data_IF_039296348466
#
_entry.id   IF_039296348466
#
_cell.length_a   1.000
_cell.length_b   1.000
_cell.length_c   1.000
_cell.angle_alpha   90.00
_cell.angle_beta   90.00
_cell.angle_gamma   90.00
#
_symmetry.space_group_name_H-M   'P 1'
#
loop_
_entity.id
_entity.type
_entity.pdbx_description
1 polymer ?
#
# COMPACT_ATOMS: atom_id res chain seq x y z
N UNK A 1 -1.28 -5.74 -10.21
CA UNK A 1 -0.57 -6.89 -9.34
C UNK A 1 0.79 -7.21 -9.90
N UNK A 2 0.74 -7.65 -11.08
CA UNK A 2 1.69 -8.52 -11.72
C UNK A 2 3.22 -7.41 -11.52
N UNK A 3 2.85 -6.15 -12.11
CA UNK A 3 3.49 -4.89 -12.03
C UNK A 3 4.64 -4.81 -10.43
N UNK A 4 3.58 -4.96 -9.39
CA UNK A 4 3.85 -4.77 -7.82
C UNK A 4 4.93 -5.94 -7.67
N UNK A 5 4.48 -7.33 -8.30
CA UNK A 5 4.83 -8.36 -7.20
C UNK A 5 6.38 -8.31 -8.21
N UNK A 6 6.60 -7.77 -9.86
CA UNK A 6 7.78 -8.15 -10.33
C UNK A 6 8.80 -7.10 -9.48
N UNK A 7 7.95 -5.92 -9.77
CA UNK A 7 8.82 -4.28 -8.30
C UNK A 7 9.24 -4.93 -6.98
N UNK A 8 8.73 -5.69 -6.43
CA UNK A 8 9.17 -6.15 -5.01
C UNK A 8 10.27 -6.90 -5.09
N UNK A 9 10.11 -7.86 -6.21
CA UNK A 9 11.31 -9.45 -6.35
C UNK A 9 12.54 -8.51 -6.84
N UNK A 10 12.45 -7.34 -7.68
CA UNK A 10 13.35 -6.74 -8.06
C UNK A 10 14.25 -5.85 -6.79
N UNK A 11 13.41 -5.43 -5.99
CA UNK A 11 13.57 -4.68 -4.50
C UNK A 11 14.33 -5.55 -3.84
N UNK A 12 14.25 -7.04 -3.50
CA UNK A 12 14.34 -8.25 -2.93
C UNK A 12 15.90 -8.65 -3.31
N UNK A 13 16.12 -8.59 -5.08
CA UNK A 13 17.09 -8.47 -5.55
C UNK A 13 18.19 -7.72 -5.59
N UNK A 14 18.18 -6.44 -5.40
CA UNK A 14 18.73 -4.89 -5.36
C UNK A 14 19.36 -5.18 -3.87
N UNK A 15 18.64 -5.37 -2.60
CA UNK A 15 18.76 -5.49 -1.25
C UNK A 15 19.96 -6.80 -1.26
N UNK A 16 20.08 -8.02 -1.99
CA UNK A 16 20.79 -9.53 -1.45
C UNK A 16 22.21 -9.03 -2.05
N UNK A 17 22.19 -8.19 -3.46
CA UNK A 17 23.42 -7.38 -3.72
C UNK A 17 24.02 -6.27 -3.35
N UNK A 18 23.28 -6.26 -2.23
CA UNK A 18 23.60 -4.81 -1.43
C UNK A 18 23.65 -3.69 -2.65
N UNK A 19 23.13 -3.54 -3.41
CA UNK A 19 22.88 -2.19 -4.36
C UNK A 19 21.99 -1.19 -3.89
N UNK A 20 21.36 -1.56 -2.81
CA UNK A 20 20.83 -0.54 -2.17
C UNK A 20 20.25 -0.14 -0.78
N UNK A 21 20.94 0.91 -0.64
CA UNK A 21 21.00 1.37 0.79
C UNK A 21 19.28 1.26 2.01
N UNK A 22 19.86 1.05 2.87
CA UNK A 22 18.08 1.18 3.77
C UNK A 22 17.99 -0.07 3.93
N UNK A 23 16.67 -0.06 4.45
CA UNK A 23 15.84 -1.46 4.82
C UNK A 23 14.50 -0.90 3.83
N UNK A 24 13.87 -1.64 3.26
CA UNK A 24 12.59 -1.98 2.13
C UNK A 24 11.78 -3.32 2.70
N UNK A 25 10.41 -3.36 3.12
CA UNK A 25 9.59 -3.19 3.37
C UNK A 25 8.43 -4.30 2.11
N UNK A 26 8.59 -5.59 1.84
CA UNK A 26 8.14 -5.76 0.78
C UNK A 26 6.54 -6.04 0.74
N UNK A 27 5.89 -5.55 -0.25
CA UNK A 27 4.55 -5.37 -0.47
C UNK A 27 3.64 -6.87 -0.95
N UNK A 28 4.67 -7.89 -1.76
CA UNK A 28 4.34 -9.31 -2.31
C UNK A 28 3.37 -10.00 -1.53
N UNK A 29 2.44 -10.26 -1.67
CA UNK A 29 0.97 -11.14 -1.41
C UNK A 29 -0.32 -9.83 -0.82
N UNK A 30 0.35 -8.62 -1.01
CA UNK A 30 -0.79 -8.17 -0.67
C UNK A 30 -1.60 -6.96 -2.00
N UNK A 31 -0.58 -7.74 -3.21
CA UNK A 31 -1.01 -6.67 -4.60
C UNK A 31 -3.26 -6.16 -5.01
N UNK A 32 -3.94 -7.43 -4.61
CA UNK A 32 -5.30 -7.43 -4.40
C UNK A 32 -5.39 -6.08 -3.98
N UNK A 33 -5.37 -6.21 -2.47
CA UNK A 33 -5.41 -4.74 -1.70
C UNK A 33 -5.38 -3.37 -2.92
N UNK A 34 -3.79 -3.12 -2.79
CA UNK A 34 -3.70 -1.61 -3.51
C UNK A 34 -4.23 -1.26 -4.82
N UNK A 35 -4.58 -3.19 -5.71
CA UNK A 35 -4.86 -2.80 -7.15
C UNK A 35 -6.39 -2.51 -6.55
N UNK A 36 -7.62 -3.08 -5.70
CA UNK A 36 -8.56 -3.27 -5.92
C UNK A 36 -9.17 -1.85 -5.65
N UNK A 37 -8.75 -1.40 -4.40
CA UNK A 37 -8.71 0.26 -4.00
C UNK A 37 -8.20 1.30 -5.01
N UNK A 38 -7.20 1.47 -5.27
CA UNK A 38 -6.71 2.40 -6.12
C UNK A 38 -7.93 2.49 -7.39
N UNK A 39 -7.94 1.01 -8.03
CA UNK A 39 -9.37 1.12 -9.14
C UNK A 39 -9.97 2.23 -8.84
N UNK A 40 -10.72 1.80 -7.53
CA UNK A 40 -11.98 2.83 -7.18
C UNK A 40 -11.77 4.12 -7.12
N UNK A 41 -10.69 4.72 -7.22
CA UNK A 41 -9.84 6.35 -6.93
C UNK A 41 -9.99 7.49 -8.34
N UNK A 42 -10.29 8.28 -8.52
CA UNK A 42 -9.84 8.95 -9.80
C UNK A 42 -8.39 9.37 -9.42
N UNK A 43 -7.89 9.74 -10.35
CA UNK A 43 -6.39 10.13 -10.23
C UNK A 43 -6.25 11.30 -9.46
N UNK A 44 -6.90 12.30 -9.23
CA UNK A 44 -6.81 13.14 -8.49
C UNK A 44 -6.95 13.29 -6.79
N UNK A 45 -7.64 11.58 -6.25
CA UNK A 45 -8.00 11.70 -5.02
C UNK A 45 -6.61 11.26 -4.20
N UNK A 46 -6.83 11.52 -3.21
CA UNK A 46 -5.77 11.26 -1.85
C UNK A 46 -5.72 10.28 -1.60
N UNK A 47 -3.93 9.15 -1.59
CA UNK A 47 -3.71 8.11 -1.01
C UNK A 47 -2.32 8.91 0.26
N UNK A 48 -2.52 8.07 1.30
CA UNK A 48 -1.32 8.14 2.39
C UNK A 48 -1.34 6.20 2.62
N UNK A 49 -0.06 6.39 2.79
CA UNK A 49 0.88 5.02 3.32
C UNK A 49 1.67 4.69 4.16
N UNK A 50 2.62 3.57 3.95
CA UNK A 50 2.69 3.10 4.95
C UNK A 50 4.27 2.58 4.93
N UNK A 51 5.00 2.30 5.75
CA UNK A 51 6.61 1.98 5.49
C UNK A 51 6.55 0.54 4.66
N UNK A 52 5.31 0.02 4.15
CA UNK A 52 5.19 -1.43 3.31
C UNK A 52 4.31 -0.03 1.70
N UNK A 53 4.69 0.81 1.33
CA UNK A 53 4.16 1.29 0.43
C UNK A 53 4.27 1.54 -0.76
N UNK A 54 5.15 0.61 -1.61
CA UNK A 54 5.72 0.44 -3.00
C UNK A 54 4.47 -0.05 -3.86
N UNK A 55 3.56 -0.73 -3.04
CA UNK A 55 2.27 -1.53 -3.84
C UNK A 55 1.35 -0.20 -4.56
N UNK A 56 0.89 0.69 -3.07
CA UNK A 56 0.28 1.60 -2.94
C UNK A 56 0.84 2.54 -3.96
N UNK A 57 1.78 2.99 -4.31
CA UNK A 57 2.67 4.04 -4.82
C UNK A 57 2.36 3.29 -6.62
N UNK A 58 2.78 2.44 -6.79
CA UNK A 58 2.25 1.76 -8.22
C UNK A 58 0.86 1.43 -8.80
N UNK A 59 0.28 1.15 -7.78
CA UNK A 59 -1.32 0.94 -7.81
C UNK A 59 -2.15 2.31 -8.29
N UNK A 60 -1.38 3.74 -7.39
CA UNK A 60 -1.99 5.04 -7.84
C UNK A 60 -1.41 5.67 -8.98
N UNK A 61 -0.58 4.73 -9.98
CA UNK A 61 0.20 5.35 -10.99
C UNK A 61 1.73 6.02 -10.97
N UNK A 62 2.25 6.09 -9.86
CA UNK A 62 3.84 6.47 -10.11
C UNK A 62 4.69 5.41 -10.64
N UNK A 63 5.30 6.53 -11.31
CA UNK A 63 6.68 6.13 -12.64
C UNK A 63 7.68 4.78 -11.42
N UNK A 64 7.64 3.60 -12.14
CA UNK A 64 8.49 2.37 -11.19
C UNK A 64 10.17 2.97 -11.20
N UNK A 65 10.50 3.88 -12.63
CA UNK A 65 11.76 4.04 -12.80
C UNK A 65 12.13 5.24 -11.79
N UNK A 66 11.05 6.36 -11.61
CA UNK A 66 11.40 7.17 -10.21
C UNK A 66 11.66 7.03 -9.02
N UNK A 67 10.45 5.60 -8.73
CA UNK A 67 10.51 4.79 -7.61
C UNK A 67 11.44 4.06 -6.88
N UNK A 68 12.47 3.53 -8.08
CA UNK A 68 13.71 2.34 -7.92
C UNK A 68 14.93 3.67 -7.49
N UNK A 69 14.72 5.09 -8.54
CA UNK A 69 15.47 5.88 -8.02
C UNK A 69 15.66 6.83 -7.07
N UNK A 70 14.38 6.83 -6.34
CA UNK A 70 14.45 6.86 -5.09
C UNK A 70 15.36 5.90 -3.58
N UNK A 71 14.75 4.76 -3.93
CA UNK A 71 15.17 3.71 -3.42
C UNK A 71 16.57 3.57 -3.53
N UNK A 72 17.46 3.87 -4.22
CA UNK A 72 18.65 3.99 -5.20
C UNK A 72 19.59 5.32 -4.40
N UNK A 73 18.58 6.17 -4.20
CA UNK A 73 19.08 7.43 -3.44
C UNK A 73 19.57 8.38 -4.48
N UNK A 74 18.84 8.48 -6.03
CA UNK A 74 19.41 9.02 -7.13
C UNK A 74 18.43 10.05 -7.04
N UNK A 75 19.24 11.34 -7.43
CA UNK A 75 18.54 12.70 -7.83
C UNK A 75 17.25 12.57 -8.01
N UNK A 76 17.17 12.05 -9.13
CA UNK A 76 15.48 11.86 -10.14
C UNK A 76 14.89 11.34 -9.50
N UNK A 77 15.02 10.56 -8.32
CA UNK A 77 14.17 9.79 -7.53
C UNK A 77 12.66 11.07 -6.65
N UNK A 78 11.73 10.30 -6.41
CA UNK A 78 10.46 11.27 -5.88
C UNK A 78 10.41 12.43 -5.08
N UNK A 79 11.64 11.83 -4.16
CA UNK A 79 12.05 12.93 -3.12
C UNK A 79 13.45 13.45 -3.17
N UNK A 80 13.98 13.00 -4.36
CA UNK A 80 15.49 13.67 -4.67
C UNK A 80 15.98 12.20 -4.07
N UNK A 81 16.28 11.33 -4.11
CA UNK A 81 17.06 10.24 -2.93
C UNK A 81 17.08 10.32 -1.61
N UNK A 82 16.14 11.37 -1.17
CA UNK A 82 16.49 11.44 0.67
C UNK A 82 15.16 10.69 1.42
N UNK A 83 14.21 10.23 0.44
CA UNK A 83 13.10 9.73 1.17
C UNK A 83 13.31 8.46 1.71
N UNK A 84 13.77 7.49 0.60
CA UNK A 84 14.39 5.97 0.58
C UNK A 84 12.60 5.31 0.27
N UNK A 85 12.50 3.98 0.63
CA UNK A 85 11.75 2.99 0.46
C UNK A 85 10.14 3.41 1.41
N UNK A 86 10.64 3.62 2.55
CA UNK A 86 9.65 4.29 3.42
C UNK A 86 8.59 5.79 2.98
N UNK A 87 8.83 6.54 2.53
CA UNK A 87 8.84 7.82 2.69
C UNK A 87 8.46 8.30 1.28
N UNK A 88 8.16 7.90 0.03
CA UNK A 88 7.74 7.99 -1.41
C UNK A 88 6.83 9.12 -1.30
N UNK A 89 6.14 9.90 -2.18
CA UNK A 89 4.81 10.98 -2.30
C UNK A 89 5.46 11.08 -3.43
N UNK A 90 4.24 11.39 -4.68
CA UNK A 90 3.74 11.57 -5.66
C UNK A 90 2.87 12.73 -5.79
N UNK A 91 3.13 13.79 -5.88
CA UNK A 91 1.65 14.84 -5.80
C UNK A 91 0.98 14.75 -6.90
N UNK A 92 1.50 14.17 -7.94
CA UNK A 92 0.94 14.21 -9.58
C UNK A 92 -0.31 12.90 -9.35
N UNK A 93 0.16 12.04 -8.68
CA UNK A 93 -0.87 10.92 -8.55
C UNK A 93 -1.73 10.90 -7.19
N UNK A 94 -1.63 12.23 -6.51
CA UNK A 94 -2.23 11.96 -5.12
C UNK A 94 -1.77 11.46 -4.30
N UNK A 95 -0.62 10.74 -4.29
CA UNK A 95 -0.01 9.99 -3.06
C UNK A 95 1.01 11.11 -2.53
N UNK A 96 -0.22 11.18 -0.99
CA UNK A 96 0.49 12.34 -0.11
C UNK A 96 1.87 11.70 0.68
N UNK A 97 2.08 10.38 0.78
CA UNK A 97 3.20 9.90 1.59
C UNK A 97 3.40 9.01 2.04
N UNK A 98 4.14 7.68 1.71
CA UNK A 98 4.24 6.71 2.92
C UNK A 98 5.42 7.27 3.79
N UNK A 99 4.52 6.99 4.83
CA UNK A 99 5.63 7.37 6.08
C UNK A 99 5.69 5.60 7.37
N UNK A 100 6.87 6.31 7.51
CA UNK A 100 7.63 5.00 8.48
C UNK A 100 6.94 5.38 9.84
N UNK A 101 6.17 6.16 10.27
CA UNK A 101 5.63 6.27 11.32
C UNK A 101 4.46 5.08 11.70
N UNK A 102 4.23 4.35 12.39
CA UNK A 102 2.80 3.53 12.22
C UNK A 102 1.68 4.72 13.03
N UNK A 103 0.58 4.22 12.23
CA UNK A 103 -0.32 5.17 12.37
C UNK A 103 -0.62 6.32 12.15
N UNK A 104 0.94 7.33 11.68
CA UNK A 104 1.20 8.58 11.29
C UNK A 104 0.33 9.08 10.27
N UNK A 105 0.03 8.04 9.16
CA UNK A 105 -0.64 8.28 7.83
C UNK A 105 -2.01 8.59 8.40
N UNK A 106 -2.71 8.15 9.50
CA UNK A 106 -4.42 8.30 9.29
C UNK A 106 -4.49 9.88 9.76
N UNK A 107 -3.50 10.75 10.94
CA UNK A 107 -3.92 12.19 10.62
C UNK A 107 -4.10 12.48 9.40
N UNK A 108 -2.82 12.53 8.52
CA UNK A 108 -2.53 13.24 7.25
C UNK A 108 -3.55 12.99 6.54
N UNK A 109 -4.32 12.20 6.14
CA UNK A 109 -5.51 11.22 5.49
C UNK A 109 -6.94 12.31 5.93
N UNK A 110 -6.67 12.16 7.32
CA UNK A 110 -8.00 12.89 7.42
C UNK A 110 -7.94 14.29 7.83
N UNK A 111 -6.70 14.85 7.53
CA UNK A 111 -6.36 16.51 7.12
C UNK A 111 -6.84 16.55 5.41
N UNK A 112 -6.37 16.11 4.83
CA UNK A 112 -6.31 16.26 3.47
C UNK A 112 -8.11 15.69 3.02
N UNK A 113 -8.82 14.94 4.08
CA UNK A 113 -10.30 14.98 3.71
C UNK A 113 -11.16 15.78 3.83
N UNK A 114 -10.12 16.70 5.22
CA UNK A 114 -11.21 17.88 5.76
C UNK A 114 -10.58 18.71 4.99
N UNK A 115 -9.69 18.85 4.36
CA UNK A 115 -9.49 19.90 3.21
C UNK A 115 -10.24 19.95 1.48
N UNK A 116 -10.83 18.72 1.49
CA UNK A 116 -11.33 17.96 0.10
C UNK A 116 -12.39 18.61 0.51
N UNK A 117 -13.41 18.40 1.74
CA UNK A 117 -14.72 19.34 1.81
C UNK A 117 -14.58 20.36 2.19
N UNK A 118 -13.37 21.28 2.78
CA UNK A 118 -13.92 22.00 2.79
C UNK A 118 -13.67 23.24 1.52
N UNK A 119 -12.56 22.45 0.48
CA UNK A 119 -12.89 22.89 -1.10
C UNK A 119 -13.89 22.75 -1.46
N UNK A 120 -15.17 22.09 -1.32
CA UNK A 120 -15.78 21.30 -2.19
C UNK A 120 -15.39 20.59 -3.02
N UNK A 121 -14.14 20.36 -3.53
CA UNK A 121 -13.88 19.48 -4.90
C UNK A 121 -14.31 17.65 -4.27
N UNK A 122 -15.16 17.17 -4.19
CA UNK A 122 -15.60 16.48 -4.32
C UNK A 122 -14.65 14.83 -4.16
N UNK A 123 -13.07 15.58 -3.61
CA UNK A 123 -11.98 14.24 -3.64
C UNK A 123 -12.19 13.48 -2.31
N UNK A 124 -11.84 12.41 -2.16
CA UNK A 124 -12.05 11.25 -0.80
C UNK A 124 -10.14 10.98 -0.26
N UNK A 125 -9.80 11.04 0.34
CA UNK A 125 -8.94 10.69 1.05
C UNK A 125 -8.96 9.13 1.63
N UNK A 126 -7.78 8.38 1.08
CA UNK A 126 -7.98 7.16 1.28
C UNK A 126 -6.16 6.65 2.18
N UNK A 127 -6.75 6.18 3.35
CA UNK A 127 -5.61 5.77 4.47
C UNK A 127 -5.18 4.20 4.53
N UNK A 128 -4.20 3.82 3.86
CA UNK A 128 -4.03 2.75 4.20
C UNK A 128 -3.02 2.59 5.45
N UNK A 129 -2.88 1.01 6.23
CA UNK A 129 -2.35 1.04 7.11
C UNK A 129 -3.17 -0.66 7.40
N UNK A 130 -1.51 -0.89 8.35
CA UNK A 130 -1.73 -2.46 8.60
C UNK A 130 -2.19 -2.15 10.57
N UNK A 131 -2.60 -3.56 10.55
CA UNK A 131 -3.53 -3.89 11.46
C UNK A 131 -2.88 -3.86 12.69
N UNK A 132 -0.98 -3.45 12.82
CA UNK A 132 -1.07 -3.02 13.84
C UNK A 132 -0.63 -1.95 14.65
N UNK A 133 -1.23 -0.90 13.36
CA UNK A 133 -1.70 0.68 13.76
C UNK A 133 -2.76 0.49 14.72
N UNK A 134 -3.43 -0.34 14.90
CA UNK A 134 -4.53 -0.17 15.59
C UNK A 134 -4.51 -0.61 16.99
N UNK A 135 -3.35 -0.15 17.77
CA UNK A 135 -2.76 0.47 19.18
C UNK A 135 -2.54 1.59 18.97
N UNK A 136 -2.41 2.40 17.92
CA UNK A 136 -2.57 3.72 18.09
C UNK A 136 -3.59 4.69 18.33
N UNK A 137 -3.00 5.45 19.42
CA UNK A 137 -4.49 6.38 19.78
C UNK A 137 -5.10 7.34 18.47
N UNK A 138 -3.88 7.89 18.18
CA UNK A 138 -4.40 8.92 16.75
C UNK A 138 -5.21 8.31 15.73
N UNK A 139 -5.27 7.15 15.61
CA UNK A 139 -6.68 6.62 14.50
C UNK A 139 -7.71 6.52 15.19
N UNK A 140 -7.76 6.82 16.79
CA UNK A 140 -8.92 6.62 17.40
C UNK A 140 -9.95 7.90 17.25
N UNK A 141 -8.86 8.89 17.72
CA UNK A 141 -8.50 10.55 17.56
C UNK A 141 -9.52 10.95 16.15
N UNK A 142 -8.67 10.73 15.09
CA UNK A 142 -9.01 11.09 14.08
C UNK A 142 -10.59 10.48 13.22
N UNK A 143 -10.63 9.01 13.43
CA UNK A 143 -12.37 8.66 13.18
C UNK A 143 -12.83 9.37 14.00
N UNK A 144 -13.15 9.68 14.96
CA UNK A 144 -13.86 10.65 15.96
C UNK A 144 -13.95 11.95 15.04
N UNK A 145 -13.36 12.57 14.60
CA UNK A 145 -13.08 13.75 13.89
C UNK A 145 -13.63 13.66 12.49
N UNK A 146 -13.44 12.08 12.09
CA UNK A 146 -13.89 12.27 10.70
C UNK A 146 -15.33 11.85 10.93
N UNK A 147 -16.13 10.85 11.80
CA UNK A 147 -17.51 10.51 11.82
C UNK A 147 -17.78 12.09 12.42
N UNK A 148 -17.62 12.75 13.36
CA UNK A 148 -18.00 14.03 13.61
C UNK A 148 -18.36 15.11 12.79
N UNK A 149 -17.51 14.99 11.48
CA UNK A 149 -17.24 15.95 10.75
C UNK A 149 -17.54 15.40 9.25
N UNK A 150 -17.90 14.45 9.44
CA UNK A 150 -18.50 13.80 8.25
C UNK A 150 -17.64 13.75 7.01
N UNK A 151 -16.23 13.60 6.67
CA UNK A 151 -15.25 13.37 6.24
C UNK A 151 -14.88 12.24 4.89
N UNK A 152 -14.68 12.82 3.97
CA UNK A 152 -14.67 12.29 3.05
C UNK A 152 -13.32 11.08 2.80
N UNK A 153 -13.11 9.98 4.14
CA UNK A 153 -12.18 9.22 4.21
C UNK A 153 -12.47 8.07 4.25
N UNK A 154 -11.60 7.19 3.80
CA UNK A 154 -11.48 5.47 3.92
C UNK A 154 -10.64 5.31 4.70
N UNK A 155 -10.44 4.49 5.71
CA UNK A 155 -9.57 3.89 6.52
C UNK A 155 -9.63 2.68 5.93
N UNK A 156 -8.23 2.04 5.28
CA UNK A 156 -8.39 0.91 4.60
C UNK A 156 -7.24 0.09 5.65
N UNK A 157 -7.82 -1.13 6.40
CA UNK A 157 -6.85 -2.11 7.59
C UNK A 157 -6.36 -3.11 6.63
N UNK A 158 -5.12 -3.56 6.05
CA UNK A 158 -4.16 -4.56 5.69
C UNK A 158 -4.07 -5.19 6.68
N UNK A 159 -4.87 -5.86 7.16
CA UNK A 159 -4.90 -7.50 8.14
C UNK A 159 -3.88 -8.58 7.48
N UNK A 160 -2.94 -8.46 7.76
CA UNK A 160 -1.54 -9.32 6.98
C UNK A 160 -1.55 -10.63 8.31
N UNK A 161 -2.14 -10.41 9.18
CA UNK A 161 -2.07 -11.25 10.48
C UNK A 161 -0.67 -10.76 11.70
N UNK A 162 0.23 -10.13 11.24
CA UNK A 162 1.76 -9.63 12.04
C UNK A 162 1.56 -8.46 11.99
N UNK A 163 2.16 -8.52 12.98
CA UNK A 163 2.71 -6.90 13.41
C UNK A 163 4.17 -7.24 13.96
N UNK A 164 4.82 -6.87 12.64
CA UNK A 164 6.39 -7.59 12.69
C UNK A 164 6.33 -8.67 13.24
N UNK A 165 6.61 -9.28 14.06
CA UNK A 165 6.81 -11.03 14.41
C UNK A 165 6.12 -11.59 15.63
N UNK A 166 4.57 -10.84 15.91
CA UNK A 166 3.95 -10.88 16.82
C UNK A 166 2.13 -10.96 16.18
N UNK A 167 1.70 -12.10 16.23
CA UNK A 167 0.31 -12.33 15.66
C UNK A 167 -0.33 -11.47 16.18
N UNK A 168 -1.55 -10.90 15.04
CA UNK A 168 -2.49 -9.62 15.79
C UNK A 168 -3.10 -9.92 16.91
N UNK A 169 -3.72 -11.17 16.95
CA UNK A 169 -4.66 -11.80 17.84
C UNK A 169 -3.89 -11.71 19.52
N UNK A 170 -2.48 -11.59 19.38
CA UNK A 170 -1.55 -11.20 20.82
C UNK A 170 -1.80 -9.78 21.35
N UNK A 171 -1.83 -8.85 20.89
CA UNK A 171 -1.49 -7.53 20.60
C UNK A 171 -2.75 -6.37 20.51
N UNK A 172 -4.30 -7.19 19.73
CA UNK A 172 -5.59 -6.65 19.54
C UNK A 172 -6.41 -7.10 20.48
N UNK A 173 -7.09 -6.42 20.95
CA UNK A 173 -8.15 -7.42 21.88
C UNK A 173 -9.40 -6.72 21.11
N UNK A 174 -10.30 -7.69 21.13
CA UNK A 174 -12.31 -7.48 20.62
C UNK A 174 -11.50 -7.37 18.67
N UNK A 175 -12.78 -7.43 18.50
CA UNK A 175 -12.92 -7.21 17.30
C UNK A 175 -12.69 -5.88 16.29
N UNK A 176 -11.98 -6.11 15.15
CA UNK A 176 -11.36 -4.70 14.22
C UNK A 176 -12.43 -4.08 13.90
N UNK A 177 -13.44 -4.59 13.53
CA UNK A 177 -14.73 -3.62 12.83
C UNK A 177 -15.44 -3.26 14.42
N UNK A 178 -15.44 -3.86 15.38
CA UNK A 178 -16.49 -2.73 16.27
C UNK A 178 -15.05 -1.16 17.16
N UNK A 179 -14.09 -1.27 16.36
CA UNK A 179 -13.41 -0.25 16.89
C UNK A 179 -14.32 1.33 15.84
N UNK A 180 -14.18 1.12 14.26
CA UNK A 180 -14.92 2.16 13.90
C UNK A 180 -16.71 2.06 14.28
N UNK A 181 -16.79 0.53 14.45
CA UNK A 181 -18.64 1.05 14.49
C UNK A 181 -18.85 1.62 16.06
N UNK A 182 -17.79 1.89 16.73
CA UNK A 182 -18.12 2.46 17.99
C UNK A 182 -18.09 3.94 18.05
N UNK A 183 -17.88 4.49 16.56
CA UNK A 183 -17.94 5.73 16.12
C UNK A 183 -19.30 6.25 14.92
N UNK A 184 -20.00 5.03 15.19
CA UNK A 184 -20.48 5.02 13.61
C UNK A 184 -20.05 4.78 12.48
N UNK A 185 -18.96 4.69 12.51
CA UNK A 185 -18.40 4.60 10.40
C UNK A 185 -19.07 3.32 10.26
N UNK A 186 -19.37 3.28 8.70
CA UNK A 186 -19.81 2.38 8.25
C UNK A 186 -18.50 1.69 8.32
N UNK A 187 -18.20 -0.06 8.61
CA UNK A 187 -17.25 -0.89 8.39
C UNK A 187 -17.72 -1.76 7.67
N UNK A 188 -16.62 -2.68 6.77
CA UNK A 188 -16.14 -3.97 5.96
C UNK A 188 -15.37 -4.81 6.37
N UNK A 189 -15.65 -6.05 6.19
CA UNK A 189 -14.35 -6.84 5.80
C UNK A 189 -14.50 -8.13 4.65
N UNK A 190 -13.36 -7.94 4.25
CA UNK A 190 -13.24 -8.78 2.71
C UNK A 190 -12.11 -9.40 2.43
N UNK A 191 -12.01 -10.41 1.68
CA UNK A 191 -10.98 -11.07 1.20
C UNK A 191 -9.69 -10.35 0.65
N UNK A 192 -8.96 -9.75 1.04
CA UNK A 192 -7.80 -9.66 0.73
C UNK A 192 -7.13 -9.82 -0.53
N UNK A 193 -7.39 -11.15 -0.60
CA UNK A 193 -6.54 -11.57 -1.79
C UNK A 193 -7.73 -12.29 -2.99
N UNK A 194 -8.83 -11.34 -3.42
CA UNK A 194 -9.61 -11.34 -3.90
C UNK A 194 -9.67 -9.91 -4.73
N UNK A 195 -9.30 -9.80 -5.31
CA UNK A 195 -9.23 -8.14 -6.00
C UNK A 195 -10.22 -7.79 -6.29
N UNK A 196 -11.20 -8.74 -7.22
CA UNK A 196 -12.58 -8.47 -7.39
C UNK A 196 -13.26 -7.59 -6.44
N UNK A 197 -13.56 -7.99 -4.98
CA UNK A 197 -13.73 -8.55 -3.85
C UNK A 197 -13.32 -7.21 -3.27
N UNK A 198 -12.17 -6.75 -3.14
CA UNK A 198 -11.59 -5.31 -2.65
C UNK A 198 -12.37 -4.49 -3.40
N UNK A 199 -12.35 -4.11 -4.90
CA UNK A 199 -12.72 -3.56 -5.41
C UNK A 199 -14.17 -2.69 -5.47
N UNK A 200 -15.06 -4.13 -5.53
CA UNK A 200 -16.83 -3.51 -5.31
C UNK A 200 -16.79 -2.94 -3.64
N UNK A 201 -16.50 -3.77 -2.87
CA UNK A 201 -16.39 -2.73 -1.63
C UNK A 201 -15.71 -1.29 -1.82
N UNK A 202 -14.48 -1.13 -2.16
CA UNK A 202 -13.83 0.17 -1.81
C UNK A 202 -14.55 0.95 -2.94
N UNK A 203 -15.38 0.41 -3.80
CA UNK A 203 -15.93 1.45 -4.89
C UNK A 203 -17.34 1.86 -4.26
N UNK A 204 -17.95 1.22 -3.90
CA UNK A 204 -19.51 1.29 -2.62
C UNK A 204 -18.81 2.11 -1.56
N UNK A 205 -17.90 2.30 -1.18
CA UNK A 205 -17.24 2.95 -0.03
C UNK A 205 -16.93 4.42 0.04
N UNK A 206 -16.09 4.42 -1.52
CA UNK A 206 -15.48 5.21 -1.77
C UNK A 206 -16.76 6.06 -2.58
N UNK A 207 -17.85 5.72 -3.64
CA UNK A 207 -18.85 6.88 -3.76
C UNK A 207 -19.55 7.45 -2.66
N UNK A 208 -19.90 6.58 -1.78
CA UNK A 208 -21.02 6.99 -0.64
C UNK A 208 -19.74 7.89 -0.08
N UNK A 209 -18.51 7.78 0.11
CA UNK A 209 -17.68 9.03 0.71
C UNK A 209 -18.04 10.45 0.31
N UNK A 210 -17.50 10.39 -1.42
CA UNK A 210 -18.08 11.39 -2.32
C UNK A 210 -19.19 12.08 -2.29
N UNK A 211 -19.98 10.94 -1.79
CA UNK A 211 -21.64 11.61 -2.15
C UNK A 211 -22.19 12.36 -0.68
N UNK A 212 -20.87 12.58 0.39
CA UNK A 212 -20.95 13.28 1.27
C UNK A 212 -21.57 11.96 2.40
N UNK A 213 -21.66 10.84 1.92
CA UNK A 213 -21.93 9.94 3.24
C UNK A 213 -21.08 9.45 4.49
N UNK A 214 -19.66 10.27 4.54
CA UNK A 214 -19.11 10.66 5.58
C UNK A 214 -17.83 8.96 5.61
N UNK A 215 -17.33 9.09 6.49
CA UNK A 215 -15.81 8.43 6.78
C UNK A 215 -16.42 6.63 6.39
N UNK A 216 -15.78 5.87 6.12
CA UNK A 216 -15.50 4.18 6.03
C UNK A 216 -14.66 3.44 6.60
N UNK A 217 -14.30 2.23 6.88
CA UNK A 217 -13.57 1.36 7.65
C UNK A 217 -13.54 0.47 6.37
N UNK A 218 -12.65 -0.12 6.00
CA UNK A 218 -12.60 -1.50 5.12
C UNK A 218 -11.03 -2.71 5.94
N UNK A 219 -11.78 -3.50 6.31
CA UNK A 219 -10.48 -4.54 6.81
C UNK A 219 -10.41 -5.52 5.47
N UNK A 220 -9.39 -5.78 5.06
CA UNK A 220 -8.89 -7.01 4.05
C UNK A 220 -8.24 -7.57 4.92
N UNK A 221 -8.87 -9.06 4.82
CA UNK A 221 -7.83 -10.18 5.30
C UNK A 221 -6.84 -10.50 4.31
N UNK A 222 -5.46 -10.54 4.00
CA UNK A 222 -4.23 -10.46 3.25
C UNK A 222 -3.05 -11.33 4.26
N UNK A 223 -2.08 -11.49 3.30
CA UNK A 223 -0.67 -11.68 4.04
C UNK A 223 0.69 -11.45 3.02
N UNK A 224 1.20 -11.16 3.91
CA UNK A 224 2.77 -11.01 3.30
C UNK A 224 3.38 -12.08 3.60
N UNK A 225 4.22 -12.09 1.80
CA UNK A 225 4.99 -13.19 1.68
C UNK A 225 6.64 -13.17 2.22
N UNK A 226 6.81 -12.17 2.16
CA UNK A 226 8.11 -12.09 2.88
C UNK A 226 8.16 -11.69 4.42
N UNK A 227 9.20 -11.79 5.16
CA UNK A 227 9.33 -11.24 6.44
C UNK A 227 8.60 -9.59 6.68
N UNK A 228 9.00 -9.19 7.92
CA UNK A 228 8.48 -7.96 8.04
C UNK A 228 9.08 -6.78 7.48
N UNK A 229 10.63 -7.31 7.39
CA UNK A 229 11.18 -6.59 6.06
C UNK A 229 12.37 -7.50 5.28
N UNK A 230 13.45 -7.14 4.45
CA UNK A 230 14.01 -7.48 3.73
C UNK A 230 15.15 -8.17 4.51
N UNK A 231 15.68 -8.08 5.71
CA UNK A 231 16.54 -8.50 6.75
C UNK A 231 15.86 -9.50 7.55
N UNK A 232 14.39 -9.80 7.45
CA UNK A 232 13.60 -10.58 8.22
C UNK A 232 13.91 -12.35 7.78
N UNK A 233 15.15 -12.92 7.52
CA UNK A 233 15.24 -14.26 6.73
C UNK A 233 14.73 -15.07 7.34
N UNK A 234 14.92 -15.61 8.61
CA UNK A 234 14.22 -16.67 9.62
C UNK A 234 12.90 -16.43 10.12
N UNK A 235 11.74 -16.70 9.54
CA UNK A 235 10.51 -16.39 10.55
C UNK A 235 9.77 -17.11 11.06
N UNK A 236 10.73 -18.60 11.33
CA UNK A 236 10.50 -20.15 11.84
C UNK A 236 10.06 -20.14 13.30
N UNK A 237 10.19 -18.71 13.90
CA UNK A 237 10.43 -18.71 15.38
C UNK A 237 9.34 -17.70 15.85
N UNK A 238 8.07 -17.04 14.91
CA UNK A 238 6.93 -16.70 15.03
C UNK A 238 5.86 -17.27 13.94
N UNK A 239 6.40 -17.79 12.72
CA UNK A 239 4.69 -18.45 11.67
C UNK A 239 5.54 -19.68 11.15
N UNK A 240 4.73 -19.85 10.70
CA UNK A 240 4.47 -21.74 10.27
C UNK A 240 4.85 -21.29 8.76
N UNK A 241 5.93 -22.25 8.09
CA UNK A 241 6.43 -22.40 6.88
C UNK A 241 4.74 -23.38 6.05
N UNK A 242 4.24 -23.89 6.64
CA UNK A 242 2.46 -24.22 6.19
C UNK A 242 1.83 -23.63 5.80
N UNK A 243 2.01 -22.26 6.91
CA UNK A 243 1.26 -21.19 6.66
C UNK A 243 1.50 -20.19 5.68
N UNK A 244 2.82 -20.17 5.56
CA UNK A 244 3.08 -18.89 4.78
C UNK A 244 3.04 -19.78 3.39
N UNK A 245 3.20 -20.76 3.37
CA UNK A 245 3.34 -22.39 1.82
C UNK A 245 1.74 -21.87 1.39
N UNK A 246 0.57 -22.24 2.09
CA UNK A 246 -0.85 -22.11 1.58
C UNK A 246 -1.09 -20.79 1.35
N UNK A 247 -0.88 -19.85 1.89
CA UNK A 247 -0.91 -18.12 1.04
C UNK A 247 -0.45 -18.09 0.01
N UNK A 248 0.94 -18.61 -0.27
CA UNK A 248 1.56 -18.13 -1.35
C UNK A 248 0.88 -19.08 -2.48
N UNK A 249 1.06 -20.24 -2.37
CA UNK A 249 -0.18 -21.30 -3.08
C UNK A 249 -1.43 -21.37 -3.76
N UNK A 250 -2.25 -21.29 -3.02
CA UNK A 250 -3.69 -21.53 -2.71
C UNK A 250 -4.56 -20.03 -2.60
N UNK A 251 -3.68 -18.93 -2.26
CA UNK A 251 -4.37 -18.17 -2.33
C UNK A 251 -3.61 -16.77 -2.77
N UNK A 252 -2.57 -17.08 -3.51
CA UNK A 252 -1.68 -16.35 -4.04
C UNK A 252 -3.09 -15.38 -5.35
N UNK A 253 -2.87 -14.02 -4.70
CA UNK A 253 -4.39 -13.25 -5.32
C UNK A 253 -4.01 -13.30 -6.98
N UNK A 254 -2.39 -13.04 -7.21
CA UNK A 254 -2.35 -13.39 -9.15
C UNK A 254 -2.92 -14.43 -9.92
N UNK A 255 -2.60 -15.60 -8.93
CA UNK A 255 -2.66 -16.94 -9.53
C UNK A 255 -4.45 -16.98 -9.45
N UNK A 256 -5.39 -16.57 -8.52
CA UNK A 256 -6.54 -16.95 -8.23
C UNK A 256 -7.10 -15.87 -9.33
N UNK A 257 -6.94 -14.50 -9.76
CA UNK A 257 -7.33 -13.63 -10.72
C UNK A 257 -7.25 -14.24 -11.89
N UNK A 258 -5.58 -14.64 -11.96
CA UNK A 258 -5.86 -14.95 -13.83
C UNK A 258 -6.47 -16.24 -13.76
N UNK A 259 -6.79 -17.44 -13.15
CA UNK A 259 -7.75 -18.64 -13.10
C UNK A 259 -8.93 -18.51 -13.10
N UNK A 260 -9.51 -17.25 -12.50
CA UNK A 260 -10.82 -16.93 -12.92
C UNK A 260 -11.03 -15.96 -14.04
N UNK A 261 -9.80 -15.13 -14.75
CA UNK A 261 -9.99 -14.84 -16.09
C UNK A 261 -10.23 -15.98 -16.96
N UNK A 262 -9.55 -16.37 -16.80
CA UNK A 262 -9.59 -17.83 -17.96
C UNK A 262 -10.79 -19.02 -17.89
N UNK A 263 -11.51 -18.68 -16.60
CA UNK A 263 -12.61 -19.33 -16.44
C UNK A 263 -13.47 -18.69 -17.06
N UNK A 264 -13.69 -17.31 -17.30
CA UNK A 264 -14.66 -16.59 -17.09
C UNK A 264 -14.31 -16.40 -18.97
N UNK A 265 -13.18 -17.18 -19.51
CA UNK A 265 -12.90 -16.42 -21.15
C UNK A 265 -12.74 -15.38 -21.57
N UNK A 266 -11.65 -14.64 -20.25
CA UNK A 266 -11.83 -13.69 -20.88
C UNK A 266 -9.77 -12.71 -20.83
N UNK A 267 -9.25 -14.14 -20.85
CA UNK A 267 -8.13 -14.45 -21.48
C UNK A 267 -7.67 -15.80 -21.27
N UNK A 268 -6.51 -15.82 -22.78
CA UNK A 268 -5.83 -17.51 -22.08
C UNK A 268 -4.70 -17.50 -21.87
N UNK A 269 -4.69 -18.68 -21.08
CA UNK A 269 -2.68 -18.67 -20.23
C UNK A 269 -1.97 -18.34 -20.92
N UNK A 270 -1.81 -18.71 -22.39
CA UNK A 270 -0.26 -17.70 -22.83
C UNK A 270 -0.88 -16.19 -22.42
N UNK A 271 -2.14 -15.39 -22.71
CA UNK A 271 -2.47 -13.89 -22.86
C UNK A 271 -1.33 -13.58 -21.10
N UNK A 272 -1.74 -14.26 -20.41
CA UNK A 272 -1.38 -14.18 -18.96
C UNK A 272 0.33 -14.11 -18.69
N UNK A 273 0.69 -14.98 -19.33
CA UNK A 273 2.17 -15.21 -19.28
C UNK A 273 2.43 -13.86 -20.05
N UNK A 274 2.48 -13.55 -21.27
CA UNK A 274 2.88 -12.99 -21.76
C UNK A 274 2.67 -11.27 -20.91
N UNK A 275 1.32 -11.03 -20.25
CA UNK A 275 1.78 -10.08 -19.68
C UNK A 275 2.39 -10.14 -18.09
N UNK A 276 2.90 -11.21 -17.94
CA UNK A 276 3.79 -11.25 -16.44
C UNK A 276 5.29 -10.93 -17.38
N UNK A 277 6.02 -11.74 -18.18
CA UNK A 277 6.88 -11.41 -18.83
C UNK A 277 7.48 -9.71 -19.50
N UNK A 278 5.97 -9.34 -19.79
CA UNK A 278 6.07 -7.85 -20.29
C UNK A 278 6.33 -6.97 -19.11
N UNK A 279 5.25 -7.11 -17.82
CA UNK A 279 5.40 -6.74 -16.29
C UNK A 279 7.54 -6.87 -16.30
N UNK A 280 8.02 -7.79 -15.99
CA UNK A 280 8.99 -8.19 -15.42
C UNK A 280 10.32 -7.53 -15.65
N UNK A 281 9.70 -7.38 -17.86
CA UNK A 281 10.83 -6.82 -18.62
C UNK A 281 11.08 -5.36 -18.45
N UNK A 282 9.74 -4.50 -18.01
CA UNK A 282 9.34 -3.06 -18.24
C UNK A 282 9.70 -2.73 -16.71
N UNK A 283 9.90 -3.67 -15.60
CA UNK A 283 10.29 -3.55 -14.40
C UNK A 283 11.69 -3.43 -14.36
N UNK A 284 12.81 -4.54 -14.86
CA UNK A 284 13.77 -4.40 -14.97
C UNK A 284 14.57 -3.61 -15.73
N UNK A 285 14.07 -2.96 -16.55
CA UNK A 285 14.05 -1.67 -17.43
C UNK A 285 13.90 -0.62 -17.04
N UNK A 286 12.72 -0.39 -16.12
CA UNK A 286 12.85 1.16 -15.20
C UNK A 286 14.11 0.96 -13.71
N UNK A 287 14.38 -0.63 -13.17
CA UNK A 287 16.01 -0.65 -12.13
C UNK A 287 16.79 -0.07 -12.63
N UNK A 288 17.32 -0.84 -14.33
CA UNK A 288 18.14 -0.33 -14.98
C UNK A 288 18.08 1.16 -14.97
N UNK A 289 17.33 2.01 -15.42
CA UNK A 289 17.69 3.22 -16.17
C UNK A 289 17.59 3.55 -14.41
N UNK A 290 17.40 3.80 -13.41
CA UNK A 290 17.32 4.52 -11.69
C UNK A 290 19.01 3.99 -11.44
N UNK A 291 19.23 2.76 -11.95
CA UNK A 291 21.01 2.43 -11.40
C UNK A 291 21.78 3.22 -12.30
N UNK A 292 21.57 3.51 -13.64
CA UNK A 292 22.29 4.31 -14.38
C UNK A 292 22.33 6.00 -14.08
N UNK A 293 21.22 6.26 -13.36
CA UNK A 293 21.20 7.72 -12.85
C UNK A 293 22.21 8.30 -11.76
N UNK A 294 21.75 9.71 -12.27
CA UNK A 294 23.36 10.47 -11.13
C UNK A 294 22.51 10.56 -9.52
N UNK A 295 23.88 10.36 -8.69
CA UNK A 295 23.65 10.74 -7.28
C UNK A 295 23.37 12.05 -6.86
N UNK A 296 22.50 12.76 -6.37
CA UNK A 296 22.62 14.07 -6.01
C UNK A 296 24.01 14.88 -5.47
N UNK A 297 24.43 15.87 -5.92
CA UNK A 297 25.64 16.52 -5.54
C UNK A 297 25.63 16.37 -3.96
N UNK A 298 26.74 16.65 -3.32
CA UNK A 298 27.08 16.89 -2.06
C UNK A 298 26.59 18.21 -1.65
N UNK A 299 26.75 19.16 -1.98
CA UNK A 299 25.92 20.50 -1.54
C UNK A 299 24.46 20.69 -1.57
N UNK A 300 23.64 19.39 -2.07
CA UNK A 300 22.67 19.84 -1.65
C UNK A 300 22.03 18.68 -0.13
N UNK A 301 22.73 18.43 -0.17
CA UNK A 301 22.38 18.17 1.81
C UNK A 301 22.10 19.16 2.28
N UNK A 302 22.12 20.35 2.23
CA UNK A 302 21.83 21.70 2.59
C UNK A 302 20.81 22.41 2.37
N UNK A 303 19.66 21.76 0.77
CA UNK A 303 18.69 22.11 0.40
C UNK A 303 17.84 21.82 0.91
N UNK A 304 16.11 22.46 1.43
CA UNK A 304 15.11 21.99 1.62
C UNK A 304 15.37 21.82 3.96
N UNK A 305 16.66 22.07 4.24
CA UNK A 305 16.37 21.70 5.30
C UNK A 305 15.79 23.06 6.43
N UNK A 306 16.06 24.18 5.89
CA UNK A 306 15.19 25.35 6.45
C UNK A 306 15.17 26.28 4.84
N UNK A 307 13.59 26.83 5.59
CA UNK A 307 13.11 27.66 4.45
C UNK A 307 13.66 28.36 3.95
#
# INVERSE_FOLDING_TARGET
>A
MVHIRAFEDVVNDLYKRAAMPGLAHLYSGQEAVAVGVCQALHRDDYITSTHRGHGHCLAKGADPKLMFAELLGKEIGYCGGRGGSMHIADQETGNLGANAIVGGSTGIATGAALSAKSLGNHRVAVCFFGEGALGQGLLYEVMNLAALWTLPVIYVCENNLYNEYTHFRETTAGEILARPAAFGIRAERVDGQDVRAVYAAASALVARAREGGGPAFLECDTYRYHGHHVGDIDRAYYRSKDEEHEWMTTRDPIGRFGEWLCEQGFAAPVTLDDIRSQAATAIEAAAQFALDAPYPVAGDVWRHVYA
#
